data_IF_422647710683
#
_entry.id   IF_422647710683
#
_cell.length_a   1.000
_cell.length_b   1.000
_cell.length_c   1.000
_cell.angle_alpha   90.00
_cell.angle_beta   90.00
_cell.angle_gamma   90.00
#
_symmetry.space_group_name_H-M   'P 1'
#
loop_
_entity.id
_entity.type
_entity.pdbx_description
1 polymer ?
#
# COMPACT_ATOMS: atom_id res chain seq x y z
N UNK A 1 17.22 -4.98 22.20
CA UNK A 1 17.43 -3.43 22.27
C UNK A 1 18.23 -3.13 21.19
N UNK A 2 17.80 -3.32 20.14
CA UNK A 2 18.58 -2.87 19.05
C UNK A 2 17.73 -2.48 17.46
N UNK A 3 15.93 -2.38 17.53
CA UNK A 3 15.27 -2.80 16.51
C UNK A 3 14.45 -1.19 16.55
N UNK A 4 14.62 -0.40 17.52
CA UNK A 4 13.85 0.98 17.52
C UNK A 4 14.31 2.02 17.36
N UNK A 5 15.46 1.52 16.49
CA UNK A 5 16.74 2.97 15.50
C UNK A 5 16.10 3.11 14.03
N UNK A 6 15.39 2.00 13.18
CA UNK A 6 15.41 2.49 12.04
C UNK A 6 13.77 3.18 11.61
N UNK A 7 12.80 2.64 12.44
CA UNK A 7 11.39 2.72 12.15
C UNK A 7 11.02 4.23 12.51
N UNK A 8 11.88 5.00 13.24
CA UNK A 8 11.51 6.83 13.92
C UNK A 8 11.49 7.36 12.69
N UNK A 9 13.02 7.57 11.90
CA UNK A 9 12.66 7.86 11.23
C UNK A 9 11.73 8.18 9.66
N UNK A 10 11.12 7.09 9.42
CA UNK A 10 10.27 7.21 8.39
C UNK A 10 9.12 7.33 8.24
N UNK A 11 8.67 7.69 9.48
CA UNK A 11 7.23 8.82 9.89
C UNK A 11 7.83 9.91 10.44
N UNK A 12 9.11 10.07 10.90
CA UNK A 12 9.26 11.33 11.22
C UNK A 12 9.26 12.52 9.80
N UNK A 13 10.10 11.25 8.38
CA UNK A 13 10.23 11.98 7.32
C UNK A 13 9.04 12.50 6.31
N UNK A 14 7.79 11.84 6.97
CA UNK A 14 6.76 11.96 5.91
C UNK A 14 5.75 13.52 7.38
N UNK A 15 6.31 13.52 8.18
CA UNK A 15 5.77 15.17 9.07
C UNK A 15 6.64 15.88 8.68
N UNK A 16 7.41 16.07 8.22
CA UNK A 16 8.45 17.22 7.87
C UNK A 16 7.94 17.64 6.88
N UNK A 17 7.49 16.93 5.84
CA UNK A 17 7.85 17.14 4.55
C UNK A 17 6.16 17.67 3.80
N UNK A 18 5.25 18.12 5.13
CA UNK A 18 3.31 18.52 5.02
C UNK A 18 3.63 19.32 6.32
N UNK A 19 4.48 19.51 6.86
CA UNK A 19 4.57 20.36 8.01
C UNK A 19 3.24 20.72 8.77
N UNK A 20 3.07 18.97 9.37
CA UNK A 20 2.44 18.70 10.58
C UNK A 20 2.82 18.26 11.74
N UNK A 21 3.32 19.29 12.66
CA UNK A 21 3.88 18.67 14.17
C UNK A 21 3.57 17.41 14.62
N UNK A 22 4.08 16.00 14.81
CA UNK A 22 3.52 14.51 15.30
C UNK A 22 2.30 14.88 15.99
N UNK A 23 2.05 16.20 17.42
CA UNK A 23 1.44 16.38 18.46
C UNK A 23 0.12 16.49 17.51
N UNK A 24 -0.68 17.29 16.52
CA UNK A 24 -1.21 17.26 15.49
C UNK A 24 -2.18 16.25 15.10
N UNK A 25 -1.12 15.49 14.50
CA UNK A 25 -1.31 13.96 13.66
C UNK A 25 -1.83 13.11 15.45
N UNK A 26 -1.62 12.94 16.20
CA UNK A 26 -1.91 12.56 17.32
C UNK A 26 -3.42 13.34 17.99
N UNK A 27 -3.41 13.93 18.42
CA UNK A 27 -4.50 15.50 18.57
C UNK A 27 -6.03 15.05 17.85
N UNK A 28 -6.09 14.41 15.83
CA UNK A 28 -6.91 14.53 15.65
C UNK A 28 -7.28 12.70 15.74
N UNK A 29 -6.63 11.85 16.05
CA UNK A 29 -6.66 10.67 16.51
C UNK A 29 -7.80 10.04 17.20
N UNK A 30 -7.64 11.30 18.54
CA UNK A 30 -8.29 11.33 19.51
C UNK A 30 -9.92 11.93 19.67
N UNK A 31 -10.77 12.64 18.43
CA UNK A 31 -11.58 13.37 18.27
C UNK A 31 -12.52 12.46 17.28
N UNK A 32 -11.90 11.77 16.44
CA UNK A 32 -12.43 10.93 15.24
C UNK A 32 -12.95 9.73 15.96
N UNK A 33 -14.36 9.55 15.62
CA UNK A 33 -15.03 8.20 15.48
C UNK A 33 -14.15 7.16 15.24
N UNK A 34 -14.83 5.93 15.47
CA UNK A 34 -13.01 4.75 14.67
C UNK A 34 -13.51 4.49 13.55
N UNK A 35 -15.16 5.16 13.03
CA UNK A 35 -15.85 4.74 11.91
C UNK A 35 -14.36 5.83 10.97
N UNK A 36 -14.38 6.54 11.35
CA UNK A 36 -13.62 7.73 10.32
C UNK A 36 -11.86 7.54 10.29
N UNK A 37 -11.54 6.98 11.31
CA UNK A 37 -10.37 6.70 10.92
C UNK A 37 -9.62 5.57 10.49
N UNK A 38 -11.39 4.35 10.19
CA UNK A 38 -11.23 3.46 9.34
C UNK A 38 -11.02 3.89 7.77
N UNK A 39 -12.10 4.89 7.69
CA UNK A 39 -12.55 5.42 6.54
C UNK A 39 -11.26 5.97 5.83
N UNK A 40 -10.49 7.19 6.42
CA UNK A 40 -8.96 7.84 6.47
C UNK A 40 -8.03 6.24 5.72
N UNK A 41 -7.79 5.44 6.92
CA UNK A 41 -7.09 4.38 6.43
C UNK A 41 -7.40 3.79 4.62
N UNK A 42 -8.52 3.98 4.78
CA UNK A 42 -9.06 2.99 3.25
C UNK A 42 -8.84 3.77 1.83
N UNK A 43 -9.11 5.31 2.32
CA UNK A 43 -9.44 6.38 0.89
C UNK A 43 -8.29 6.94 1.19
N UNK A 44 -7.17 6.90 2.06
CA UNK A 44 -5.89 7.74 2.25
C UNK A 44 -4.95 7.07 1.80
N UNK A 45 -4.58 6.10 2.88
CA UNK A 45 -3.13 5.78 2.72
C UNK A 45 -3.59 4.21 1.81
N UNK A 46 -4.27 3.04 1.49
CA UNK A 46 -4.42 2.20 0.80
C UNK A 46 -3.95 3.06 -0.59
N UNK A 47 -4.68 4.12 -1.26
CA UNK A 47 -4.20 4.89 -2.35
C UNK A 47 -2.87 5.14 -2.50
N UNK A 48 -2.33 5.80 -1.54
CA UNK A 48 -0.84 6.00 -1.90
C UNK A 48 0.16 4.73 -2.00
N UNK A 49 -0.75 4.09 -1.01
CA UNK A 49 0.43 2.61 -1.15
C UNK A 49 0.31 1.82 -2.30
N UNK A 50 -1.18 2.21 -3.11
CA UNK A 50 -1.20 1.65 -4.05
C UNK A 50 -0.68 2.19 -5.03
N UNK A 51 -0.46 3.25 -5.10
CA UNK A 51 0.08 4.06 -6.19
C UNK A 51 0.71 3.36 -7.06
N UNK A 52 1.09 3.36 -8.33
CA UNK A 52 1.93 2.40 -9.40
C UNK A 52 1.71 0.56 -9.00
N UNK A 53 1.12 0.54 -8.32
CA UNK A 53 0.81 -0.86 -8.53
C UNK A 53 0.81 -1.74 -9.68
N UNK A 54 0.71 -1.04 -10.95
CA UNK A 54 0.53 -1.72 -11.72
C UNK A 54 2.28 -2.57 -12.30
N UNK A 55 2.99 -1.67 -11.84
CA UNK A 55 4.66 -1.71 -11.85
C UNK A 55 4.96 -2.90 -11.22
N UNK A 56 4.68 -3.07 -10.02
CA UNK A 56 4.88 -4.07 -8.94
C UNK A 56 4.38 -5.42 -9.33
N UNK A 57 3.40 -6.11 -9.86
CA UNK A 57 3.15 -6.85 -9.66
C UNK A 57 2.54 -7.74 -8.91
N UNK A 58 1.68 -9.06 -9.47
CA UNK A 58 0.77 -9.38 -8.40
C UNK A 58 1.95 -9.79 -7.33
N UNK A 59 3.01 -10.11 -7.36
CA UNK A 59 3.67 -11.28 -6.16
C UNK A 59 3.57 -10.51 -4.75
N UNK A 60 2.91 -11.42 -4.04
CA UNK A 60 2.92 -11.04 -2.89
C UNK A 60 4.52 -10.58 -1.31
N UNK A 61 5.65 -11.11 -2.62
CA UNK A 61 6.76 -11.09 -1.74
C UNK A 61 7.30 -9.42 -2.03
N UNK A 62 7.07 -9.04 -3.21
CA UNK A 62 6.90 -7.43 -3.29
C UNK A 62 5.79 -6.84 -2.67
N UNK A 63 5.10 -6.88 -2.65
CA UNK A 63 3.83 -5.95 -2.03
C UNK A 63 3.84 -6.17 -0.06
N UNK A 64 5.00 -7.21 0.20
CA UNK A 64 5.16 -7.57 1.30
C UNK A 64 5.29 -6.30 2.44
N UNK A 65 5.95 -5.70 2.13
CA UNK A 65 6.48 -3.90 2.97
C UNK A 65 5.40 -3.32 2.78
N UNK A 66 4.74 -3.24 1.97
CA UNK A 66 3.66 -2.69 1.67
C UNK A 66 2.50 -2.68 2.23
N UNK A 67 1.95 -4.11 2.43
CA UNK A 67 1.67 -4.78 3.24
C UNK A 67 1.30 -4.43 4.63
N UNK A 68 2.45 -4.99 5.16
CA UNK A 68 3.12 -4.18 6.40
C UNK A 68 2.63 -2.86 7.17
N UNK A 69 2.58 -2.10 6.25
CA UNK A 69 2.68 -0.61 6.52
C UNK A 69 0.92 -0.28 6.57
N UNK A 70 0.22 -0.89 5.68
CA UNK A 70 -1.04 -0.43 5.34
C UNK A 70 -1.77 -1.63 7.06
N UNK A 71 -1.21 -2.48 7.38
CA UNK A 71 -1.57 -3.66 8.29
C UNK A 71 -1.32 -2.63 10.03
N UNK A 72 -0.07 -2.23 9.79
CA UNK A 72 0.58 -1.37 10.87
C UNK A 72 -0.93 0.17 10.94
N UNK A 73 -0.86 0.48 9.90
CA UNK A 73 -1.48 1.92 10.39
C UNK A 73 -2.96 0.95 10.52
N UNK A 74 -3.49 0.27 10.12
CA UNK A 74 -4.59 -0.49 10.52
C UNK A 74 -4.74 -0.96 11.82
N UNK A 75 -4.20 -1.20 12.72
CA UNK A 75 -3.69 -1.62 13.85
C UNK A 75 -3.55 -0.44 15.03
N UNK A 76 -3.23 0.52 14.52
CA UNK A 76 -2.87 1.86 14.99
C UNK A 76 -4.20 2.86 14.98
N UNK A 77 -5.08 2.43 13.84
CA UNK A 77 -6.41 3.47 13.33
C UNK A 77 -7.42 2.17 14.21
N UNK A 78 -7.46 1.04 15.08
CA UNK A 78 -8.35 0.32 15.54
C UNK A 78 -7.60 0.34 17.12
N UNK A 79 -6.67 0.57 17.48
CA UNK A 79 -6.16 0.49 18.37
C UNK A 79 -6.17 -0.80 18.77
N UNK A 80 -5.61 -1.49 18.40
CA UNK A 80 -5.53 -3.02 18.73
C UNK A 80 -4.26 -3.68 18.49
N UNK A 81 -4.01 -4.47 19.80
CA UNK A 81 -2.32 -5.14 20.09
C UNK A 81 -2.06 -5.91 18.82
N UNK A 82 -0.80 -6.35 19.30
CA UNK A 82 -0.06 -7.10 17.95
C UNK A 82 -0.55 -8.62 18.18
N UNK A 83 -1.67 -9.04 19.44
CA UNK A 83 -1.63 -10.41 19.05
C UNK A 83 -2.95 -10.32 18.40
N UNK A 84 -3.44 -9.66 17.79
CA UNK A 84 -4.79 -9.65 17.33
C UNK A 84 -4.20 -10.36 15.74
N UNK A 85 -5.02 -10.99 15.64
CA UNK A 85 -5.21 -11.86 13.90
C UNK A 85 -5.54 -10.96 13.15
N UNK A 86 -4.43 -10.53 11.57
CA UNK A 86 -4.97 -9.49 11.11
C UNK A 86 -5.76 -9.75 9.78
N UNK A 87 -5.83 -11.21 9.54
CA UNK A 87 -6.43 -11.40 8.18
C UNK A 87 -8.22 -11.52 8.97
N UNK A 88 -8.17 -11.86 10.27
CA UNK A 88 -9.56 -11.24 10.99
C UNK A 88 -10.09 -9.78 10.84
N UNK A 89 -9.28 -8.95 11.09
CA UNK A 89 -9.09 -7.29 10.87
C UNK A 89 -9.80 -7.36 9.90
N UNK A 90 -8.88 -7.46 8.76
CA UNK A 90 -9.01 -7.06 7.25
C UNK A 90 -11.05 -7.59 6.65
N UNK A 91 -10.84 -9.16 7.30
CA UNK A 91 -12.45 -9.51 6.91
C UNK A 91 -13.40 -8.34 7.52
N UNK A 92 -13.52 -7.93 8.61
CA UNK A 92 -14.56 -7.56 9.63
C UNK A 92 -14.48 -5.75 8.57
N UNK A 93 -13.20 -5.38 8.61
CA UNK A 93 -13.04 -3.90 7.76
C UNK A 93 -13.25 -4.22 6.38
N UNK A 94 -13.58 -4.97 6.06
CA UNK A 94 -13.98 -5.19 4.39
C UNK A 94 -12.64 -4.52 3.79
N UNK A 95 -11.37 -4.65 4.23
CA UNK A 95 -9.83 -4.35 3.64
C UNK A 95 -9.33 -5.36 2.43
N UNK A 96 -9.53 -4.83 1.65
CA UNK A 96 -8.66 -6.43 0.27
C UNK A 96 -7.23 -5.94 0.90
N UNK A 97 -6.15 -6.96 0.61
CA UNK A 97 -5.05 -6.79 0.47
C UNK A 97 -4.55 -6.14 -0.72
N UNK A 98 -3.25 -5.81 -0.60
CA UNK A 98 -2.64 -4.71 -1.50
C UNK A 98 -2.31 -5.59 -2.81
N UNK A 99 -1.91 -6.82 -2.45
CA UNK A 99 -1.64 -7.87 -3.38
C UNK A 99 -2.89 -8.08 -4.62
N UNK A 100 -4.43 -8.22 -4.57
CA UNK A 100 -5.31 -8.02 -4.59
C UNK A 100 -5.39 -7.16 -5.66
N UNK A 101 -5.32 -5.98 -5.05
CA UNK A 101 -6.07 -4.01 -5.62
C UNK A 101 -4.84 -3.93 -6.41
N UNK A 102 -3.62 -4.75 -6.42
CA UNK A 102 -2.51 -4.58 -7.56
C UNK A 102 -2.65 -5.24 -9.01
N UNK A 103 -3.55 -6.73 -8.71
CA UNK A 103 -3.55 -7.46 -9.45
C UNK A 103 -4.55 -7.06 -9.91
N UNK A 104 -5.66 -6.38 -10.20
CA UNK A 104 -6.61 -5.89 -10.47
C UNK A 104 -6.63 -4.65 -11.06
N UNK A 105 -5.25 -3.67 -10.87
CA UNK A 105 -4.82 -2.08 -11.25
C UNK A 105 -4.22 -2.73 -12.46
N UNK A 106 -3.32 -4.16 -12.39
CA UNK A 106 -2.30 -4.80 -13.42
C UNK A 106 -3.14 -4.96 -14.67
N UNK A 107 -4.02 -5.81 -14.35
CA UNK A 107 -4.99 -6.08 -15.05
C UNK A 107 -5.89 -5.62 -16.39
N UNK A 108 -6.31 -4.18 -15.65
CA UNK A 108 -6.71 -2.89 -16.21
C UNK A 108 -5.83 -2.16 -16.82
N UNK A 109 -4.43 -2.27 -17.03
CA UNK A 109 -2.99 -1.36 -17.10
C UNK A 109 -3.08 -2.31 -18.36
N UNK A 110 -3.08 -3.69 -18.24
CA UNK A 110 -3.37 -4.24 -19.75
C UNK A 110 -4.19 -4.01 -20.72
N UNK A 111 -5.58 -4.44 -20.38
CA UNK A 111 -6.69 -4.29 -21.07
C UNK A 111 -6.67 -2.25 -21.52
N UNK A 112 -6.37 -1.15 -20.68
CA UNK A 112 -6.14 0.07 -21.34
C UNK A 112 -5.15 0.40 -22.36
N UNK A 113 -4.35 -0.62 -21.93
CA UNK A 113 -2.49 -0.28 -23.03
C UNK A 113 -2.40 -0.93 -24.27
N UNK A 114 -3.08 -1.91 -24.19
CA UNK A 114 -3.26 -2.76 -24.99
C UNK A 114 -3.27 -1.94 -26.79
N UNK A 115 -4.18 -0.69 -26.55
CA UNK A 115 -4.52 -0.45 -27.89
C UNK A 115 -3.87 0.81 -28.50
N UNK A 116 -3.05 0.98 -27.21
CA UNK A 116 -2.36 2.59 -26.96
C UNK A 116 -1.06 2.60 -28.51
N UNK A 117 -1.33 3.83 -29.09
CA UNK A 117 -0.19 4.23 -29.82
C UNK A 117 1.53 4.30 -29.46
N UNK A 118 1.41 3.87 -28.57
CA UNK A 118 2.73 4.29 -27.81
C UNK A 118 3.96 2.64 -27.32
N UNK A 119 5.04 2.82 -27.62
CA UNK A 119 5.82 1.81 -27.45
C UNK A 119 5.45 0.62 -26.52
N UNK A 120 4.41 1.50 -25.30
CA UNK A 120 3.99 0.47 -24.21
C UNK A 120 3.10 -0.86 -25.02
N UNK A 121 2.34 -0.51 -25.71
CA UNK A 121 1.73 -1.27 -26.56
C UNK A 121 2.25 -2.58 -27.51
N UNK A 122 3.43 -2.24 -27.95
CA UNK A 122 4.47 -2.90 -28.51
C UNK A 122 5.03 -3.81 -27.60
N UNK A 123 5.49 -3.27 -26.31
CA UNK A 123 5.98 -4.19 -25.33
C UNK A 123 4.91 -5.33 -24.42
N UNK A 124 3.59 -5.05 -24.61
CA UNK A 124 2.84 -5.90 -24.51
C UNK A 124 2.07 -7.03 -25.10
N UNK A 125 2.12 -6.78 -26.71
CA UNK A 125 2.54 -7.65 -27.52
C UNK A 125 3.65 -8.25 -28.07
N UNK A 126 4.92 -8.07 -27.74
CA UNK A 126 5.85 -8.40 -27.69
C UNK A 126 6.76 -8.66 -26.34
N UNK A 127 6.58 -9.62 -25.89
CA UNK A 127 6.91 -9.64 -24.45
C UNK A 127 8.76 -10.29 -24.13
N UNK A 128 9.28 -9.54 -23.72
CA UNK A 128 10.52 -9.69 -24.12
C UNK A 128 10.76 -10.86 -23.08
N UNK A 129 11.29 -12.26 -24.18
CA UNK A 129 11.48 -13.13 -23.61
C UNK A 129 12.79 -13.78 -22.99
N UNK A 130 14.07 -13.11 -23.23
CA UNK A 130 15.04 -12.95 -22.05
C UNK A 130 14.42 -12.81 -20.81
N UNK A 131 14.33 -13.08 -19.40
CA UNK A 131 14.05 -13.32 -18.20
C UNK A 131 15.83 -12.60 -17.85
N UNK A 132 15.61 -11.03 -18.09
CA UNK A 132 17.10 -10.35 -17.36
C UNK A 132 15.48 -10.09 -16.27
N UNK A 133 16.26 -10.03 -15.35
CA UNK A 133 15.83 -9.46 -13.60
C UNK A 133 15.31 -8.07 -14.27
N UNK A 134 14.00 -7.64 -14.52
CA UNK A 134 13.47 -6.72 -14.72
C UNK A 134 12.09 -6.43 -13.68
N UNK A 135 12.42 -5.37 -13.04
CA UNK A 135 10.80 -5.27 -12.32
C UNK A 135 9.65 -5.42 -12.59
N UNK A 136 9.17 -6.16 -13.81
CA UNK A 136 7.90 -6.54 -13.91
C UNK A 136 7.73 -7.62 -14.30
N UNK A 137 8.41 -8.62 -13.97
CA UNK A 137 8.47 -10.29 -14.12
C UNK A 137 8.23 -10.86 -12.87
N UNK A 138 6.93 -11.06 -12.29
CA UNK A 138 6.96 -11.95 -10.80
C UNK A 138 5.46 -11.88 -10.90
#
# INVERSE_FOLDING_TARGET
>A
MAVKGIIIPIATYGCELFGMSAVRCYSLQKVADDATRIMAVKGVIIPIATYGCELFGMSAVRCYSLQKVADDATRIAMNVGKSTAMNRLRTELSIAQINTKSSIARERAYHKWSSSRTWISDLINNPMLNRKDTWVTG
#
